data_IF_734325100314
#
_entry.id   IF_734325100314
#
_cell.length_a   1.000
_cell.length_b   1.000
_cell.length_c   1.000
_cell.angle_alpha   90.00
_cell.angle_beta   90.00
_cell.angle_gamma   90.00
#
_symmetry.space_group_name_H-M   'P 1'
#
loop_
_entity.id
_entity.type
_entity.pdbx_description
1 polymer ?
#
# COMPACT_ATOMS: atom_id res chain seq x y z
N UNK A 1 0.76 6.28 0.96
CA UNK A 1 0.31 5.53 -0.10
C UNK A 1 -1.65 5.32 -0.15
N UNK A 2 -1.83 4.43 -1.34
CA UNK A 2 -3.20 4.49 -1.10
C UNK A 2 -3.07 3.00 -0.75
N UNK A 3 -4.07 2.63 -0.35
CA UNK A 3 -4.73 0.81 0.00
C UNK A 3 -4.31 -0.01 -1.36
N UNK A 4 -4.81 0.18 -2.20
CA UNK A 4 -4.49 -0.47 -3.76
C UNK A 4 -3.68 -0.48 -4.41
N UNK A 5 -2.34 0.46 -4.32
CA UNK A 5 -1.34 0.57 -5.05
C UNK A 5 -1.41 0.00 -6.24
N UNK A 6 -0.73 -1.23 -6.38
CA UNK A 6 -0.61 -1.84 -7.33
C UNK A 6 -2.06 -2.24 -8.58
N UNK A 7 -3.31 -2.16 -8.21
CA UNK A 7 -4.28 -2.74 -8.88
C UNK A 7 -3.96 -1.88 -10.54
N UNK A 8 -3.93 -0.58 -10.58
CA UNK A 8 -3.48 -0.11 -11.64
C UNK A 8 -2.72 -0.51 -12.86
N UNK A 9 -1.30 -0.84 -11.66
CA UNK A 9 -0.05 -1.23 -12.92
C UNK A 9 -0.35 -2.88 -12.82
N UNK A 10 -1.32 -3.39 -12.47
CA UNK A 10 -1.59 -4.69 -13.06
C UNK A 10 -2.59 -4.80 -13.88
N UNK A 11 -3.34 -3.90 -14.58
CA UNK A 11 -4.05 -4.31 -15.44
C UNK A 11 -2.90 -4.61 -16.90
N UNK A 12 -2.00 -4.29 -17.17
CA UNK A 12 -0.80 -4.77 -18.13
C UNK A 12 -0.47 -6.57 -17.95
N UNK A 13 -1.27 -7.29 -16.82
CA UNK A 13 -1.38 -8.45 -16.44
C UNK A 13 -2.54 -9.09 -16.60
N UNK A 14 -3.59 -8.89 -17.66
CA UNK A 14 -4.56 -9.66 -17.38
C UNK A 14 -4.84 -10.78 -18.01
N UNK A 15 -3.76 -10.81 -18.52
CA UNK A 15 -3.46 -12.45 -19.71
C UNK A 15 -3.24 -13.33 -18.62
N UNK A 16 -2.21 -13.07 -16.84
CA UNK A 16 -2.18 -14.41 -16.23
C UNK A 16 -3.07 -14.73 -15.77
N UNK A 17 -3.00 -16.23 -15.74
CA UNK A 17 -4.18 -17.26 -15.55
C UNK A 17 -4.25 -18.36 -14.45
N UNK A 18 -2.74 -18.56 -14.49
CA UNK A 18 -2.31 -19.65 -13.33
C UNK A 18 -1.34 -19.13 -12.61
N UNK A 19 -0.72 -19.81 -11.24
CA UNK A 19 0.56 -19.41 -10.63
C UNK A 19 1.54 -19.55 -11.44
N UNK A 20 1.71 -20.86 -12.44
CA UNK A 20 2.81 -20.52 -12.95
C UNK A 20 3.20 -19.26 -14.43
N UNK A 21 2.30 -18.68 -14.78
CA UNK A 21 1.94 -17.73 -15.13
C UNK A 21 2.49 -16.40 -14.16
N UNK A 22 1.80 -16.13 -13.22
CA UNK A 22 2.69 -15.55 -12.42
C UNK A 22 3.99 -15.43 -11.85
N UNK A 23 4.33 -16.66 -11.72
CA UNK A 23 5.57 -16.76 -10.92
C UNK A 23 7.00 -16.51 -12.28
N UNK A 24 6.39 -17.12 -13.51
CA UNK A 24 7.10 -16.82 -14.83
C UNK A 24 7.39 -15.03 -15.18
N UNK A 25 6.01 -14.42 -14.81
CA UNK A 25 5.66 -13.00 -15.12
C UNK A 25 6.44 -12.01 -13.71
N UNK A 26 6.53 -12.80 -12.62
CA UNK A 26 7.72 -12.07 -11.54
C UNK A 26 8.92 -12.26 -11.79
N UNK A 27 9.37 -13.36 -12.58
CA UNK A 27 10.73 -13.75 -12.98
C UNK A 27 11.35 -12.87 -14.08
N UNK A 28 10.13 -12.86 -15.10
CA UNK A 28 10.38 -11.96 -16.08
C UNK A 28 10.83 -10.38 -15.86
N UNK A 29 10.07 -9.89 -15.13
CA UNK A 29 9.65 -8.35 -14.88
C UNK A 29 10.18 -7.45 -13.61
N UNK A 30 9.60 -8.56 -12.18
CA UNK A 30 9.75 -7.86 -11.66
C UNK A 30 11.33 -8.15 -10.30
N UNK A 31 11.68 -9.88 -10.58
CA UNK A 31 12.37 -9.94 -9.82
C UNK A 31 13.38 -10.99 -10.59
N UNK A 32 13.92 -10.80 -11.72
CA UNK A 32 14.52 -11.51 -12.59
C UNK A 32 15.85 -11.70 -12.22
N UNK A 33 16.69 -11.74 -11.13
CA UNK A 33 17.79 -12.06 -10.23
C UNK A 33 17.34 -13.10 -8.95
N UNK A 34 16.22 -13.04 -9.09
CA UNK A 34 15.34 -14.10 -7.48
C UNK A 34 15.43 -15.49 -8.26
N UNK A 35 15.74 -16.34 -7.10
CA UNK A 35 15.69 -17.79 -7.18
C UNK A 35 14.51 -18.07 -7.67
N UNK A 36 14.59 -19.45 -8.29
CA UNK A 36 13.27 -20.07 -7.80
C UNK A 36 12.20 -20.52 -6.43
N UNK A 37 13.28 -20.68 -5.43
CA UNK A 37 12.91 -21.07 -3.84
C UNK A 37 12.26 -19.03 -3.64
N UNK A 38 12.93 -18.53 -3.95
CA UNK A 38 12.37 -16.90 -3.16
C UNK A 38 11.47 -16.82 -4.15
N UNK A 39 11.01 -16.70 -5.36
CA UNK A 39 9.20 -16.58 -5.96
C UNK A 39 8.68 -18.03 -5.45
N UNK A 40 8.63 -18.99 -5.49
CA UNK A 40 8.11 -20.02 -4.78
C UNK A 40 7.33 -19.67 -3.31
N UNK A 41 8.59 -19.07 -2.54
CA UNK A 41 8.06 -18.72 -1.01
C UNK A 41 7.25 -17.20 -1.21
N UNK A 42 7.64 -16.64 -2.27
CA UNK A 42 6.96 -15.42 -2.43
C UNK A 42 5.43 -15.45 -2.61
N UNK A 43 4.86 -16.38 -3.79
CA UNK A 43 3.81 -16.67 -4.06
C UNK A 43 2.87 -18.02 -2.64
N UNK A 44 4.19 -18.06 -2.14
CA UNK A 44 3.45 -18.39 -0.68
C UNK A 44 2.48 -17.60 0.19
N UNK A 45 3.16 -16.36 0.57
CA UNK A 45 2.82 -15.17 0.83
C UNK A 45 1.96 -14.58 0.50
N UNK A 46 1.37 -14.50 -1.00
CA UNK A 46 0.64 -14.00 -1.64
C UNK A 46 -0.39 -15.51 -2.38
N UNK A 47 -1.04 -16.11 -1.70
CA UNK A 47 -1.54 -17.15 -2.25
C UNK A 47 -2.65 -16.86 -3.20
N UNK A 48 -3.32 -17.66 -4.39
CA UNK A 48 -3.81 -17.61 -5.21
C UNK A 48 -5.26 -18.08 -4.98
N UNK A 49 -5.41 -16.92 -3.63
CA UNK A 49 -7.01 -16.43 -3.49
C UNK A 49 -6.89 -15.31 -3.69
N UNK A 50 -8.42 -14.54 -4.30
CA UNK A 50 -9.20 -13.23 -4.48
C UNK A 50 -9.59 -12.91 -3.84
N UNK A 51 -9.36 -13.18 -2.46
CA UNK A 51 -10.00 -12.91 -1.35
C UNK A 51 -9.02 -11.83 -0.34
N UNK A 52 -7.82 -12.80 -0.63
CA UNK A 52 -6.69 -11.72 -0.06
C UNK A 52 -5.96 -11.17 -0.81
N UNK A 53 -6.15 -10.70 -2.25
CA UNK A 53 -5.54 -10.16 -3.14
C UNK A 53 -5.95 -7.89 -3.11
N UNK A 54 -5.84 -7.56 -4.20
CA UNK A 54 -6.35 -6.27 -4.29
C UNK A 54 -6.66 -5.89 -5.77
N UNK A 55 -7.39 -5.46 -5.08
CA UNK A 55 -7.91 -4.51 -4.33
C UNK A 55 -8.63 -5.24 -3.17
N UNK A 56 -8.26 -4.71 -2.21
CA UNK A 56 -8.15 -5.52 -0.71
C UNK A 56 -9.19 -5.52 -0.15
N UNK A 57 -9.76 -6.06 0.86
CA UNK A 57 -11.03 -6.23 1.44
C UNK A 57 -11.95 -6.09 0.67
N UNK A 58 -12.45 -6.54 -0.64
CA UNK A 58 -13.44 -6.74 -1.52
C UNK A 58 -14.06 -7.80 -2.42
N UNK A 59 -13.55 -8.82 -1.07
CA UNK A 59 -13.82 -10.60 -1.56
C UNK A 59 -13.42 -11.13 -2.59
N UNK A 60 -14.42 -11.55 -3.23
CA UNK A 60 -13.87 -12.14 -4.56
C UNK A 60 -14.23 -11.21 -5.70
N UNK A 61 -14.64 -10.10 -5.88
CA UNK A 61 -15.08 -8.66 -6.75
C UNK A 61 -13.66 -8.35 -6.85
N UNK A 62 -13.43 -7.67 -7.92
CA UNK A 62 -12.86 -7.00 -8.78
C UNK A 62 -11.60 -7.85 -9.68
N UNK A 63 -12.15 -8.60 -9.89
CA UNK A 63 -11.38 -9.89 -10.42
C UNK A 63 -11.08 -9.48 -12.36
N UNK A 64 -10.18 -9.11 -12.47
CA UNK A 64 -10.07 -8.75 -14.28
C UNK A 64 -9.60 -10.03 -14.74
N UNK A 65 -8.54 -10.75 -14.19
CA UNK A 65 -8.49 -11.76 -15.00
C UNK A 65 -8.03 -13.14 -13.49
N UNK A 66 -7.77 -14.27 -13.92
CA UNK A 66 -7.52 -14.89 -12.78
C UNK A 66 -6.54 -14.71 -11.71
N UNK A 67 -5.48 -14.13 -11.87
CA UNK A 67 -4.43 -13.67 -11.00
C UNK A 67 -4.45 -12.47 -10.75
N UNK A 68 -5.24 -11.43 -11.21
CA UNK A 68 -5.30 -10.28 -11.49
C UNK A 68 -5.12 -9.70 -10.07
N UNK A 69 -5.69 -9.67 -9.02
CA UNK A 69 -5.47 -9.37 -7.58
C UNK A 69 -4.37 -9.93 -6.76
N UNK A 70 -4.13 -11.19 -7.17
CA UNK A 70 -2.88 -11.49 -6.43
C UNK A 70 -1.34 -10.49 -7.07
N UNK A 71 -1.69 -10.29 -8.37
CA UNK A 71 -0.08 -9.47 -8.94
C UNK A 71 -0.09 -7.74 -8.41
N UNK A 72 -2.03 -7.79 -8.24
CA UNK A 72 -1.70 -6.60 -7.77
C UNK A 72 -1.07 -5.88 -6.40
N UNK A 73 -1.78 -7.72 -5.60
CA UNK A 73 -1.45 -7.13 -3.91
C UNK A 73 0.53 -7.24 -4.12
N UNK A 74 1.31 -8.05 -5.14
CA UNK A 74 2.12 -8.55 -5.46
C UNK A 74 3.30 -6.54 -5.76
N UNK A 75 2.73 -6.09 -6.87
CA UNK A 75 3.34 -5.23 -7.11
C UNK A 75 3.06 -4.00 -6.11
N UNK A 76 1.44 -4.06 -5.36
CA UNK A 76 1.40 -2.99 -4.41
C UNK A 76 2.70 -2.74 -3.25
N UNK A 77 2.59 -4.37 -2.83
CA UNK A 77 3.25 -4.41 -1.43
C UNK A 77 4.60 -4.24 -1.85
N UNK A 78 5.48 -4.63 -3.10
CA UNK A 78 6.87 -4.56 -3.40
C UNK A 78 7.21 -3.11 -3.83
N UNK A 79 6.94 -2.54 -4.63
CA UNK A 79 7.05 -0.89 -4.81
C UNK A 79 6.84 -0.16 -3.93
N UNK A 80 5.25 -0.34 -2.96
CA UNK A 80 5.40 0.88 -2.30
C UNK A 80 4.84 0.89 -0.92
N UNK A 81 4.30 -0.46 -0.24
CA UNK A 81 4.06 -0.82 0.78
C UNK A 81 5.46 -1.13 1.80
N UNK A 82 6.29 -2.00 0.84
CA UNK A 82 7.44 -2.40 1.22
C UNK A 82 8.10 -1.68 1.51
N UNK A 83 8.69 -1.06 0.91
CA UNK A 83 9.22 0.04 0.83
C UNK A 83 9.28 1.19 1.80
N UNK A 84 8.12 1.60 2.09
CA UNK A 84 7.13 2.71 3.18
C UNK A 84 7.45 2.01 4.41
N UNK A 85 7.32 0.57 4.68
CA UNK A 85 7.49 0.34 6.38
C UNK A 85 9.01 -0.19 6.24
N UNK A 86 9.90 -0.63 5.54
CA UNK A 86 11.00 -0.61 6.06
C UNK A 86 11.65 0.75 5.98
N UNK A 87 11.16 1.91 5.28
CA UNK A 87 12.04 3.27 5.45
C UNK A 87 11.74 3.82 7.06
N UNK A 88 10.29 3.53 7.39
CA UNK A 88 9.53 4.09 8.69
C UNK A 88 10.57 2.81 9.70
N UNK A 89 10.92 1.65 9.79
CA UNK A 89 11.40 0.95 10.47
C UNK A 89 12.79 1.55 10.76
N UNK A 90 13.63 1.81 9.96
CA UNK A 90 15.01 2.49 9.84
C UNK A 90 15.05 4.10 10.26
N UNK A 91 13.97 4.94 10.07
CA UNK A 91 14.13 6.28 10.60
C UNK A 91 13.62 6.96 11.09
N UNK A 92 11.90 6.37 12.00
CA UNK A 92 10.82 6.81 13.25
C UNK A 92 12.15 7.51 14.09
N UNK A 93 12.79 6.34 14.62
CA UNK A 93 13.44 6.57 15.83
C UNK A 93 14.38 7.94 15.53
N UNK A 94 14.59 7.94 14.48
CA UNK A 94 16.33 9.16 14.29
C UNK A 94 15.38 10.59 14.26
N UNK A 95 14.00 10.31 13.53
CA UNK A 95 13.39 11.64 13.09
C UNK A 95 11.98 11.62 13.47
N UNK A 96 11.37 12.83 13.40
CA UNK A 96 9.89 13.06 13.79
C UNK A 96 9.38 12.51 12.10
N UNK A 97 8.62 11.52 12.22
CA UNK A 97 8.15 10.92 10.76
C UNK A 97 6.33 10.54 11.02
N UNK A 98 5.82 10.52 10.22
CA UNK A 98 4.45 10.62 10.35
C UNK A 98 3.92 9.39 8.54
N UNK A 99 2.80 8.45 8.88
CA UNK A 99 2.35 7.59 7.77
C UNK A 99 0.88 7.88 8.23
N UNK A 100 0.05 7.76 7.06
CA UNK A 100 -0.89 7.33 6.33
C UNK A 100 -1.54 6.18 5.45
N UNK A 101 -2.65 5.76 5.69
CA UNK A 101 -3.50 5.26 4.68
C UNK A 101 -4.33 5.82 3.71
N UNK A 102 -4.21 5.61 2.40
CA UNK A 102 -5.77 6.31 2.04
C UNK A 102 -6.37 5.22 1.18
N UNK A 103 -7.54 5.29 1.96
CA UNK A 103 -8.51 4.46 1.69
C UNK A 103 -10.11 5.32 0.72
N UNK A 104 -9.28 6.47 0.56
CA UNK A 104 -10.28 7.15 -0.82
C UNK A 104 -10.78 6.40 -2.05
N UNK A 105 -11.79 6.66 -2.73
CA UNK A 105 -12.23 6.07 -3.25
C UNK A 105 -12.33 4.61 -3.86
N UNK A 106 -12.29 4.08 -2.32
CA UNK A 106 -12.10 2.26 -2.08
C UNK A 106 -13.55 1.27 -2.94
N UNK A 107 -14.46 2.20 -3.52
CA UNK A 107 -15.38 1.69 -4.41
C UNK A 107 -15.40 1.53 -5.70
N UNK A 108 -13.85 2.26 -5.99
CA UNK A 108 -13.85 2.61 -7.53
C UNK A 108 -13.56 0.70 -7.87
N UNK A 109 -14.44 1.01 -9.25
CA UNK A 109 -14.49 -0.52 -9.78
C UNK A 109 -13.31 -1.16 -10.11
N UNK A 110 -12.32 -2.70 -9.89
CA UNK A 110 -11.37 -2.54 -10.26
C UNK A 110 -10.38 -2.52 -10.00
N UNK A 111 -10.05 -1.08 -9.56
CA UNK A 111 -9.15 -0.52 -8.90
C UNK A 111 -8.88 -0.25 -7.43
N UNK A 112 -10.02 -0.27 -6.33
CA UNK A 112 -10.08 0.80 -5.17
C UNK A 112 -9.53 1.97 -5.54
N UNK A 113 -8.67 2.12 -4.06
CA UNK A 113 -7.83 3.10 -4.04
C UNK A 113 -6.68 2.84 -4.52
N UNK A 114 -6.73 3.30 -5.61
CA UNK A 114 -5.64 2.42 -6.76
C UNK A 114 -4.58 4.11 -6.47
N UNK A 115 -3.06 3.41 -7.11
CA UNK A 115 -1.60 4.39 -7.20
C UNK A 115 -2.52 6.02 -7.95
N UNK A 116 -2.03 7.28 -7.00
CA UNK A 116 -2.50 8.63 -7.42
C UNK A 116 -3.73 8.53 -7.53
N UNK A 117 -4.68 8.23 -6.68
CA UNK A 117 -6.36 8.25 -6.16
C UNK A 117 -5.85 9.44 -5.33
N UNK A 118 -5.25 9.49 -4.15
CA UNK A 118 -5.03 10.62 -3.08
C UNK A 118 -4.71 11.89 -3.49
N UNK A 119 -4.30 11.85 -4.69
CA UNK A 119 -3.86 13.37 -5.57
C UNK A 119 -5.14 14.69 -5.16
N UNK A 120 -6.41 13.51 -4.96
CA UNK A 120 -7.79 14.34 -4.68
C UNK A 120 -7.52 15.28 -3.77
N UNK A 121 -7.07 13.93 -2.16
CA UNK A 121 -7.21 14.78 -1.18
C UNK A 121 -5.87 15.70 -1.11
N UNK A 122 -4.49 15.76 -1.42
CA UNK A 122 -3.44 15.95 -1.19
C UNK A 122 -3.34 17.65 -2.03
N UNK A 123 -3.97 17.30 -3.19
CA UNK A 123 -3.43 18.73 -4.23
C UNK A 123 -4.84 19.17 -4.60
N UNK A 124 -5.91 18.48 -4.39
CA UNK A 124 -7.67 19.09 -4.96
C UNK A 124 -7.99 20.40 -4.27
N UNK A 125 -8.80 21.05 -4.72
CA UNK A 125 -9.13 22.62 -3.97
C UNK A 125 -9.47 22.46 -2.51
N UNK A 126 -9.76 21.08 -1.65
CA UNK A 126 -10.46 20.51 -0.33
C UNK A 126 -9.74 19.94 -0.16
N UNK A 127 -9.22 19.22 0.78
CA UNK A 127 -8.87 17.29 1.57
C UNK A 127 -8.29 17.65 2.80
N UNK A 128 -8.22 16.99 3.70
CA UNK A 128 -8.06 17.00 4.91
C UNK A 128 -6.54 16.21 4.84
N UNK A 129 -5.59 15.53 3.96
CA UNK A 129 -4.61 15.19 3.64
C UNK A 129 -3.71 16.34 3.12
N UNK A 130 -4.13 17.37 2.56
CA UNK A 130 -4.01 18.88 2.07
C UNK A 130 -3.26 19.39 3.40
N UNK A 131 -4.49 19.88 4.13
CA UNK A 131 -4.20 20.49 5.27
C UNK A 131 -3.32 19.89 6.22
N UNK A 132 -2.79 18.54 6.62
CA UNK A 132 -1.69 18.22 6.92
C UNK A 132 -0.34 18.22 6.16
N UNK A 133 -0.55 18.49 5.00
CA UNK A 133 0.98 18.45 4.17
C UNK A 133 1.32 20.40 4.34
N UNK A 134 -0.17 21.67 4.32
CA UNK A 134 0.28 22.42 4.65
C UNK A 134 1.14 22.71 6.17
N UNK A 135 0.73 22.01 7.12
CA UNK A 135 1.02 22.19 8.24
C UNK A 135 2.17 21.91 8.38
N UNK A 136 2.44 20.83 8.06
CA UNK A 136 4.17 20.48 8.38
C UNK A 136 4.76 21.18 6.85
N UNK A 137 4.89 21.97 6.05
CA UNK A 137 5.59 22.71 5.48
C UNK A 137 5.76 23.68 5.91
N UNK A 138 4.66 24.14 7.14
CA UNK A 138 4.78 25.22 7.29
C UNK A 138 5.44 25.26 8.71
N UNK A 139 5.20 24.09 9.49
CA UNK A 139 5.48 23.59 11.38
C UNK A 139 6.03 22.88 10.91
N UNK A 140 6.66 21.99 10.54
CA UNK A 140 7.37 20.77 10.86
C UNK A 140 6.59 19.95 11.47
N UNK A 141 5.14 19.91 11.54
CA UNK A 141 4.68 19.22 12.14
C UNK A 141 3.38 19.05 11.51
N UNK A 142 2.77 18.06 11.21
CA UNK A 142 1.13 18.10 10.44
C UNK A 142 -0.03 18.17 11.23
N UNK A 143 0.32 18.42 12.82
CA UNK A 143 -0.71 18.74 13.56
C UNK A 143 -0.73 20.59 13.97
N UNK A 144 -0.45 21.23 13.12
CA UNK A 144 -0.05 22.58 13.47
C UNK A 144 -1.11 23.21 12.34
N UNK A 145 -2.05 23.80 12.23
CA UNK A 145 -2.67 24.47 11.33
C UNK A 145 -3.35 22.95 10.72
N UNK A 146 -3.24 22.33 10.76
CA UNK A 146 -4.53 20.96 10.39
C UNK A 146 -5.60 20.90 10.54
N UNK A 147 -6.54 22.49 10.76
CA UNK A 147 -7.89 22.51 10.07
C UNK A 147 -8.66 22.15 11.28
N UNK A 148 -7.87 21.60 12.61
CA UNK A 148 -8.97 21.48 13.95
C UNK A 148 -9.01 19.69 13.53
N UNK A 149 -8.02 18.66 12.44
CA UNK A 149 -8.81 17.53 12.23
C UNK A 149 -8.18 17.07 13.49
N UNK A 150 -8.61 15.20 13.33
CA UNK A 150 -7.99 14.63 13.97
C UNK A 150 -6.21 14.50 14.10
N UNK A 151 -5.71 14.25 15.91
CA UNK A 151 -4.11 14.84 15.93
C UNK A 151 -3.67 12.91 15.18
N UNK A 152 -2.38 13.60 14.38
CA UNK A 152 -1.91 12.27 13.48
C UNK A 152 -0.96 12.08 14.60
N UNK A 153 -0.54 11.37 14.85
CA UNK A 153 0.65 10.44 15.65
C UNK A 153 1.59 10.18 14.53
N UNK A 154 2.83 10.73 15.11
CA UNK A 154 4.09 10.22 15.82
C UNK A 154 4.07 8.85 15.11
N UNK A 155 4.98 8.49 14.34
CA UNK A 155 4.95 6.86 13.84
C UNK A 155 6.02 6.65 15.00
N UNK A 156 5.51 5.26 16.16
CA UNK A 156 6.88 4.56 16.85
C UNK A 156 6.78 3.13 16.57
N UNK A 157 7.76 2.81 16.32
CA UNK A 157 8.17 1.42 15.89
C UNK A 157 7.73 0.07 16.79
N UNK A 158 7.43 0.67 17.77
CA UNK A 158 6.79 0.19 19.21
C UNK A 158 5.35 -0.21 18.79
N UNK A 159 4.34 0.94 18.68
CA UNK A 159 3.17 1.11 18.34
C UNK A 159 2.79 1.45 16.73
N UNK A 160 2.87 1.12 16.13
CA UNK A 160 2.48 0.76 14.60
C UNK A 160 1.44 1.52 14.52
N UNK A 161 1.37 3.18 14.43
CA UNK A 161 -0.05 4.15 14.28
C UNK A 161 0.46 4.53 12.72
N UNK A 162 -0.91 4.24 12.18
CA UNK A 162 -1.11 4.87 10.73
C UNK A 162 -2.59 6.12 10.83
N UNK A 163 -2.40 7.79 10.37
CA UNK A 163 -3.62 7.56 9.84
C UNK A 163 -4.40 7.10 8.66
N UNK A 164 -5.69 6.78 8.62
CA UNK A 164 -6.14 6.35 7.17
C UNK A 164 -7.31 7.35 7.18
N UNK A 165 -7.43 7.57 5.65
CA UNK A 165 -8.23 8.60 5.28
C UNK A 165 -9.20 7.74 4.45
N UNK A 166 -10.48 7.67 4.99
CA UNK A 166 -11.64 6.91 4.12
C UNK A 166 -13.12 7.36 3.88
N UNK A 167 -13.85 6.83 3.09
CA UNK A 167 -15.33 7.54 2.64
C UNK A 167 -16.16 6.77 3.39
N UNK A 168 -16.18 6.41 5.16
CA UNK A 168 -16.85 6.82 5.58
C UNK A 168 -17.47 7.92 5.78
N UNK A 169 -18.98 8.00 6.40
CA UNK A 169 -19.56 9.46 6.66
C UNK A 169 -19.37 9.94 8.21
N UNK A 170 -19.48 9.24 8.91
CA UNK A 170 -18.63 9.32 10.57
C UNK A 170 -17.41 9.23 10.97
N UNK A 171 -16.78 8.70 9.95
CA UNK A 171 -14.93 8.72 10.65
C UNK A 171 -14.29 8.59 9.18
N UNK A 172 -14.33 9.87 8.71
CA UNK A 172 -13.20 9.83 7.56
C UNK A 172 -12.02 9.49 7.52
N UNK A 173 -11.38 10.09 8.70
CA UNK A 173 -10.21 10.09 9.32
C UNK A 173 -10.07 9.45 10.72
N UNK A 174 -9.28 8.21 10.90
CA UNK A 174 -9.30 7.41 11.90
C UNK A 174 -7.79 6.86 12.18
N UNK A 175 -7.09 6.89 13.11
CA UNK A 175 -6.18 6.44 13.56
C UNK A 175 -6.13 4.68 13.55
N UNK A 176 -5.45 3.80 12.87
CA UNK A 176 -5.24 2.36 13.05
C UNK A 176 -4.19 2.04 13.14
N UNK A 177 -3.70 1.02 13.09
CA UNK A 177 -2.76 0.14 14.07
C UNK A 177 -2.08 -0.32 12.40
N UNK A 178 -0.65 -0.07 11.91
CA UNK A 178 -0.09 -0.39 10.46
C UNK A 178 0.60 -1.96 10.46
N UNK A 179 -0.41 -2.53 10.52
CA UNK A 179 0.38 -4.16 10.68
C UNK A 179 -0.35 -4.95 9.88
N UNK A 180 -1.08 -4.56 9.10
CA UNK A 180 -1.59 -5.41 7.55
C UNK A 180 -0.59 -6.36 7.02
N UNK A 181 -0.65 -7.30 6.17
CA UNK A 181 0.18 -8.16 6.11
C UNK A 181 1.60 -8.06 6.10
N UNK A 182 1.83 -8.37 7.63
CA UNK A 182 2.89 -8.14 8.37
C UNK A 182 4.20 -8.84 7.54
N UNK A 183 4.12 -10.19 7.58
CA UNK A 183 4.84 -11.74 7.06
C UNK A 183 5.31 -10.99 5.72
N UNK A 184 4.05 -10.88 4.77
CA UNK A 184 4.26 -10.68 3.81
C UNK A 184 4.99 -9.59 3.07
N UNK A 185 4.81 -8.31 3.85
CA UNK A 185 5.89 -7.14 3.77
C UNK A 185 7.03 -7.20 4.11
N UNK A 186 7.21 -8.04 5.26
CA UNK A 186 8.39 -8.42 6.12
C UNK A 186 9.60 -8.81 4.49
N UNK A 187 9.01 -10.15 4.10
CA UNK A 187 9.40 -10.70 2.91
C UNK A 187 9.41 -9.86 1.43
N UNK A 188 8.96 -9.20 1.45
CA UNK A 188 9.15 -8.03 0.35
C UNK A 188 10.07 -7.02 0.04
N UNK A 189 10.00 -6.81 1.57
CA UNK A 189 11.51 -5.55 1.86
C UNK A 189 12.80 -6.46 1.94
N UNK A 190 12.74 -7.34 2.47
CA UNK A 190 14.19 -8.04 2.60
C UNK A 190 14.26 -8.27 1.12
N UNK A 191 13.10 -9.23 0.12
CA UNK A 191 13.55 -9.77 -1.01
C UNK A 191 14.04 -8.51 -2.38
N UNK A 192 13.33 -7.35 -1.89
CA UNK A 192 13.94 -6.39 -3.12
C UNK A 192 15.62 -5.84 -2.71
N UNK A 193 16.17 -5.83 -1.31
CA UNK A 193 16.95 -5.61 -0.75
C UNK A 193 18.46 -6.68 -1.33
N UNK A 194 17.86 -7.96 -1.85
CA UNK A 194 19.03 -9.14 -2.48
C UNK A 194 18.82 -9.13 -3.64
N UNK A 195 17.26 -8.09 -4.29
CA UNK A 195 17.01 -8.60 -5.54
C UNK A 195 16.89 -6.98 -6.02
N UNK A 196 17.36 -5.89 -6.01
CA UNK A 196 17.23 -4.92 -6.08
C UNK A 196 16.22 -4.54 -7.48
N UNK A 197 15.02 -4.14 -7.72
CA UNK A 197 14.62 -3.82 -9.23
C UNK A 197 15.33 -2.51 -10.31
#
# INVERSE_FOLDING_TARGET
>A
NCDDEGSLFSIASINLSTTADTKQFLKSYMLPNATDYEIDLMLQYYPDNPILGCPFDTGGLNKLSQQFKRVAAIQGDVVFHGPRRFLLKHSADKQPSWSFLSKRGKDLAYLGSAHATDLLNSYGPTGELRDYIIGFTSNLNPNIGSGGHLTWPQYDTKNLKAVVFQDAILSPIQVAKDDYRQQSLEFVANISLLNPL
#
